data_IF_574245910792
#
_entry.id   IF_574245910792
#
_cell.length_a   1.000
_cell.length_b   1.000
_cell.length_c   1.000
_cell.angle_alpha   90.00
_cell.angle_beta   90.00
_cell.angle_gamma   90.00
#
_symmetry.space_group_name_H-M   'P 1'
#
loop_
_entity.id
_entity.type
_entity.pdbx_description
1 polymer ?
#
# COMPACT_ATOMS: atom_id res chain seq x y z
N UNK A 1 -15.17 12.28 -16.89
CA UNK A 1 -14.25 13.55 -17.32
C UNK A 1 -13.79 14.56 -16.46
N UNK A 2 -12.63 15.10 -16.38
CA UNK A 2 -12.15 16.35 -15.38
C UNK A 2 -11.32 15.61 -14.31
N UNK A 3 -11.01 14.46 -13.72
CA UNK A 3 -10.23 13.34 -13.25
C UNK A 3 -8.86 14.24 -13.49
N UNK A 4 -8.10 14.44 -12.20
CA UNK A 4 -6.32 14.63 -12.57
C UNK A 4 -5.85 13.39 -12.47
N UNK A 5 -6.23 12.46 -10.94
CA UNK A 5 -5.83 11.53 -10.90
C UNK A 5 -6.62 10.40 -11.26
N UNK A 6 -6.33 9.15 -11.07
CA UNK A 6 -7.06 7.29 -11.02
C UNK A 6 -5.94 7.14 -9.90
N UNK A 7 -6.82 6.38 -8.98
CA UNK A 7 -6.57 5.15 -8.21
C UNK A 7 -6.82 4.01 -8.79
N UNK A 8 -5.89 3.12 -8.23
CA UNK A 8 -6.19 1.91 -9.14
C UNK A 8 -6.53 0.62 -7.73
N UNK A 9 -7.70 0.66 -7.20
CA UNK A 9 -7.77 -0.50 -5.93
C UNK A 9 -7.93 -1.78 -5.79
N UNK A 10 -7.09 -2.36 -5.38
CA UNK A 10 -7.29 -4.22 -4.71
C UNK A 10 -8.31 -4.19 -3.62
N UNK A 11 -9.29 -4.09 -4.24
CA UNK A 11 -10.46 -3.88 -2.80
C UNK A 11 -10.46 -5.10 -1.95
N UNK A 12 -10.22 -6.27 -2.49
CA UNK A 12 -10.33 -7.64 -1.83
C UNK A 12 -8.64 -8.17 -1.59
N UNK A 13 -8.14 -7.39 -2.22
CA UNK A 13 -6.18 -7.99 -2.05
C UNK A 13 -6.07 -9.24 -2.28
N UNK A 14 -6.52 -9.50 -3.70
CA UNK A 14 -6.70 -10.90 -3.92
C UNK A 14 -5.20 -10.37 -5.51
N UNK A 15 -5.24 -9.71 -5.82
CA UNK A 15 -4.14 -9.23 -7.15
C UNK A 15 -2.89 -10.00 -6.98
N UNK A 16 -2.25 -10.14 -8.06
CA UNK A 16 -1.06 -10.25 -8.31
C UNK A 16 -0.30 -9.40 -8.92
N UNK A 17 1.59 -8.98 -8.80
CA UNK A 17 2.08 -8.55 -9.17
C UNK A 17 2.02 -8.40 -11.01
N UNK A 18 1.80 -9.65 -11.60
CA UNK A 18 1.41 -9.82 -12.95
C UNK A 18 0.18 -9.55 -13.41
N UNK A 19 -0.83 -9.24 -13.26
CA UNK A 19 -2.03 -8.78 -13.14
C UNK A 19 -2.01 -6.67 -12.97
N UNK A 20 -1.28 -6.47 -11.65
CA UNK A 20 -0.85 -5.08 -11.46
C UNK A 20 0.15 -4.71 -13.29
N UNK A 21 1.07 -5.50 -13.22
CA UNK A 21 1.48 -5.04 -14.55
C UNK A 21 0.77 -4.44 -15.71
N UNK A 22 -0.15 -5.93 -16.01
CA UNK A 22 -0.94 -6.20 -17.06
C UNK A 22 -1.99 -4.70 -16.92
N UNK A 23 -2.51 -4.37 -16.07
CA UNK A 23 -3.43 -3.41 -15.77
C UNK A 23 -3.02 -2.07 -16.05
N UNK A 24 -1.73 -2.05 -15.29
CA UNK A 24 -1.30 -0.96 -15.55
C UNK A 24 -0.96 -0.36 -17.38
N UNK A 25 -0.51 -1.70 -18.03
CA UNK A 25 0.30 -1.41 -19.33
C UNK A 25 -0.89 -0.92 -20.49
N UNK A 26 -2.58 -1.62 -20.10
CA UNK A 26 -3.56 -1.38 -20.78
C UNK A 26 -3.79 0.19 -20.34
N UNK A 27 -3.81 0.76 -19.23
CA UNK A 27 -4.63 1.58 -19.01
C UNK A 27 -3.36 2.95 -19.87
N UNK A 28 -2.10 2.84 -19.70
CA UNK A 28 -1.58 3.49 -20.26
C UNK A 28 -1.66 3.08 -21.88
N UNK A 29 -1.41 2.33 -22.42
CA UNK A 29 -1.71 1.82 -24.01
C UNK A 29 -2.95 2.37 -24.49
N UNK A 30 -4.13 2.75 -23.35
CA UNK A 30 -5.51 3.40 -23.74
C UNK A 30 -5.27 4.78 -23.21
N UNK A 31 -3.76 5.53 -23.37
CA UNK A 31 -4.16 7.16 -23.39
C UNK A 31 -3.66 7.66 -22.00
N UNK A 32 -3.78 6.95 -20.90
CA UNK A 32 -3.73 7.49 -19.45
C UNK A 32 -2.28 8.04 -19.37
N UNK A 33 -1.89 9.14 -18.66
CA UNK A 33 -1.02 9.17 -18.21
C UNK A 33 0.03 8.58 -17.23
N UNK A 34 0.82 7.72 -16.91
CA UNK A 34 1.49 7.11 -15.78
C UNK A 34 1.49 7.89 -14.24
N UNK A 35 1.99 8.93 -14.76
CA UNK A 35 1.62 9.67 -13.68
C UNK A 35 0.65 10.43 -12.99
N UNK A 36 -0.29 9.93 -13.54
CA UNK A 36 -1.78 10.19 -12.98
C UNK A 36 -2.33 9.10 -12.79
N UNK A 37 -1.66 7.90 -12.16
CA UNK A 37 -2.27 6.55 -11.73
C UNK A 37 -1.33 6.54 -10.35
N UNK A 38 -1.95 6.12 -9.22
CA UNK A 38 -2.16 6.07 -8.11
C UNK A 38 -2.51 4.25 -8.18
N UNK A 39 -1.93 3.99 -6.90
CA UNK A 39 -2.77 2.22 -6.13
C UNK A 39 -2.83 2.21 -4.91
N UNK A 40 -3.65 1.23 -5.11
CA UNK A 40 -4.11 1.17 -3.14
C UNK A 40 -4.49 -0.56 -3.31
N UNK A 41 -3.29 -0.96 -2.22
CA UNK A 41 -3.15 -2.00 -2.34
C UNK A 41 -4.02 -2.97 -0.63
N UNK A 42 -5.09 -3.98 -0.47
CA UNK A 42 -5.06 -4.50 0.66
C UNK A 42 -3.54 -6.17 0.46
N UNK A 43 -3.72 -6.31 1.77
CA UNK A 43 -2.59 -7.34 2.31
C UNK A 43 -3.46 -8.30 2.88
N UNK A 44 -5.06 -9.31 1.98
CA UNK A 44 -5.58 -10.20 2.37
C UNK A 44 -4.43 -11.44 1.92
N UNK A 45 -4.04 -11.51 0.97
CA UNK A 45 -3.15 -12.66 0.36
C UNK A 45 -1.67 -11.86 0.71
N UNK A 46 -1.20 -11.49 1.05
CA UNK A 46 0.12 -11.04 1.55
C UNK A 46 1.02 -10.52 0.59
N UNK A 47 0.21 -9.82 -0.66
CA UNK A 47 0.84 -9.46 -2.09
C UNK A 47 1.09 -8.20 -1.52
N UNK A 48 0.31 -7.28 -1.02
CA UNK A 48 0.13 -5.98 -1.08
C UNK A 48 1.99 -5.28 -1.53
N UNK A 49 2.80 -5.47 -1.08
CA UNK A 49 4.41 -5.18 -1.44
C UNK A 49 4.95 -5.29 -3.00
N UNK A 50 4.71 -6.55 -2.96
CA UNK A 50 4.94 -7.32 -4.07
C UNK A 50 3.73 -6.76 -5.43
N UNK A 51 2.92 -6.65 -5.20
CA UNK A 51 1.56 -5.52 -5.78
C UNK A 51 2.38 -3.99 -6.17
N UNK A 52 2.81 -3.68 -4.99
CA UNK A 52 3.94 -2.15 -4.98
C UNK A 52 4.75 -1.67 -5.73
N UNK A 53 5.51 -3.18 -5.65
CA UNK A 53 6.83 -3.36 -5.89
C UNK A 53 6.85 -3.28 -8.09
N UNK A 54 5.95 -4.27 -8.36
CA UNK A 54 5.62 -4.18 -9.11
C UNK A 54 4.65 -3.04 -10.62
N UNK A 55 4.26 -1.75 -9.11
CA UNK A 55 3.65 -0.94 -10.06
C UNK A 55 4.74 -0.04 -9.90
N UNK A 56 5.43 0.15 -8.98
CA UNK A 56 7.01 1.17 -8.88
C UNK A 56 7.61 0.84 -10.48
N UNK A 57 7.99 -0.54 -10.71
CA UNK A 57 8.54 -0.85 -11.55
C UNK A 57 8.27 -0.44 -12.66
N UNK A 58 6.51 -0.53 -13.29
CA UNK A 58 5.65 0.04 -13.85
C UNK A 58 5.97 1.45 -14.48
N UNK A 59 6.36 2.43 -13.61
CA UNK A 59 6.57 3.62 -13.06
C UNK A 59 5.41 4.85 -12.26
N UNK A 60 4.61 3.88 -11.64
CA UNK A 60 3.63 4.75 -10.70
C UNK A 60 4.55 4.97 -9.92
N UNK A 61 4.28 6.22 -9.18
CA UNK A 61 4.76 6.98 -8.22
C UNK A 61 3.92 7.32 -7.01
N UNK A 62 2.91 6.58 -7.03
CA UNK A 62 1.61 7.45 -6.33
C UNK A 62 1.12 6.03 -5.30
N UNK A 63 1.55 5.65 -4.15
CA UNK A 63 1.04 4.71 -3.31
C UNK A 63 0.34 4.67 -2.27
N UNK A 64 -0.76 4.42 -1.48
CA UNK A 64 -1.45 4.56 -0.71
C UNK A 64 -1.25 3.45 0.28
N UNK A 65 -1.39 4.26 1.50
CA UNK A 65 -0.86 3.17 2.36
C UNK A 65 -1.87 3.30 3.99
N UNK A 66 -1.47 2.52 5.10
CA UNK A 66 -2.48 3.29 6.34
C UNK A 66 -1.25 2.66 7.36
N UNK A 67 -1.24 3.44 8.62
CA UNK A 67 -0.06 3.67 9.47
C UNK A 67 -1.16 2.41 10.21
N UNK A 68 -0.17 1.30 10.55
CA UNK A 68 -0.05 -0.02 11.34
C UNK A 68 -1.08 -1.00 10.35
N UNK A 69 -1.09 -0.09 8.89
CA UNK A 69 -2.03 -1.70 7.95
C UNK A 69 -3.56 -1.26 8.51
N UNK A 70 -4.38 -0.37 9.41
CA UNK A 70 -5.49 -0.33 9.92
C UNK A 70 -6.17 -0.41 8.71
N UNK A 71 -7.37 -0.96 9.16
CA UNK A 71 -8.38 -0.69 7.57
C UNK A 71 -9.08 -2.00 7.22
N UNK A 72 -9.76 -1.77 6.57
CA UNK A 72 -10.06 -3.23 5.60
C UNK A 72 -11.56 -2.64 4.60
N UNK A 73 -12.05 -3.41 4.14
CA UNK A 73 -13.24 -3.01 2.98
C UNK A 73 -14.38 -4.17 4.23
N UNK A 74 -15.82 -2.79 4.14
CA UNK A 74 -17.03 -3.60 5.13
C UNK A 74 -17.14 -4.64 3.91
N UNK A 75 -17.07 -4.46 2.82
CA UNK A 75 -18.20 -5.13 2.08
C UNK A 75 -17.21 -6.75 1.49
N UNK A 76 -15.97 -6.90 2.09
CA UNK A 76 -14.83 -7.92 1.96
C UNK A 76 -15.07 -8.65 2.48
N UNK A 77 -16.09 -10.05 2.93
CA UNK A 77 -16.03 -10.40 4.46
C UNK A 77 -14.63 -11.14 4.93
N UNK A 78 -13.30 -11.04 3.99
CA UNK A 78 -12.32 -11.70 4.20
C UNK A 78 -11.10 -10.42 3.86
N UNK A 79 -11.22 -9.49 3.50
CA UNK A 79 -10.21 -8.10 3.31
C UNK A 79 -10.00 -8.28 4.81
N UNK A 80 -8.41 -8.61 4.91
CA UNK A 80 -7.70 -8.02 6.14
C UNK A 80 -7.26 -6.61 5.50
N UNK A 81 -6.58 -6.01 6.68
CA UNK A 81 -5.66 -4.66 6.38
C UNK A 81 -5.61 -4.19 5.28
N UNK A 82 -5.19 -3.08 4.87
CA UNK A 82 -4.59 -1.63 3.66
C UNK A 82 -2.87 -2.28 4.11
N UNK A 83 -2.42 -2.25 2.90
CA UNK A 83 -0.80 -2.27 3.19
C UNK A 83 -0.40 -1.14 4.06
N UNK A 84 0.93 -2.00 4.78
CA UNK A 84 1.09 -1.08 6.09
C UNK A 84 2.32 -0.29 5.38
N UNK A 85 2.04 0.99 6.15
CA UNK A 85 2.82 2.19 5.54
C UNK A 85 4.61 1.64 6.26
N UNK A 86 4.30 1.45 7.54
CA UNK A 86 5.94 0.79 7.90
C UNK A 86 6.21 0.05 6.67
N UNK A 87 5.75 -1.30 6.51
CA UNK A 87 6.27 -2.47 5.42
C UNK A 87 6.62 -1.44 4.32
N UNK A 88 5.66 -0.52 4.07
CA UNK A 88 6.06 -0.01 2.59
C UNK A 88 7.08 1.12 2.96
N UNK A 89 7.39 1.93 3.55
CA UNK A 89 8.52 2.77 3.89
C UNK A 89 9.76 2.23 4.04
N UNK A 90 9.89 0.96 4.51
CA UNK A 90 10.53 -0.34 4.99
C UNK A 90 11.41 -0.54 3.58
N UNK A 91 10.36 -0.89 2.78
CA UNK A 91 10.75 -1.41 1.51
C UNK A 91 11.46 -0.04 0.23
N UNK A 92 10.63 1.12 0.56
CA UNK A 92 11.36 2.08 -0.30
C UNK A 92 12.44 2.25 -0.45
N UNK A 93 12.99 2.66 1.36
CA UNK A 93 14.73 2.99 1.84
C UNK A 93 15.11 1.87 1.90
N UNK A 94 14.75 0.84 1.21
CA UNK A 94 16.06 -0.28 1.09
C UNK A 94 16.21 -0.61 -0.37
N UNK A 95 15.35 0.13 -1.29
CA UNK A 95 15.29 0.47 -2.74
C UNK A 95 16.34 2.24 -2.97
N UNK A 96 16.39 2.81 -2.15
CA UNK A 96 17.15 4.26 -2.13
C UNK A 96 16.18 5.16 -1.93
N UNK A 97 14.70 4.85 -2.30
CA UNK A 97 13.69 5.89 -2.24
C UNK A 97 13.42 6.64 -1.26
N UNK A 98 13.75 8.06 -1.30
CA UNK A 98 13.36 8.90 0.23
C UNK A 98 11.55 9.57 -0.19
N UNK A 99 10.89 8.89 1.24
CA UNK A 99 9.75 9.35 1.53
C UNK A 99 9.51 10.22 2.49
N UNK A 100 9.99 10.89 3.15
CA UNK A 100 10.17 11.76 3.91
C UNK A 100 9.58 11.73 5.40
N UNK A 101 9.10 10.34 5.21
CA UNK A 101 8.54 9.08 6.55
C UNK A 101 9.65 8.96 6.98
N UNK A 102 9.68 9.21 8.68
CA UNK A 102 10.39 8.95 9.54
C UNK A 102 9.59 7.72 10.54
N UNK A 103 10.43 6.72 10.00
CA UNK A 103 9.78 5.52 10.01
C UNK A 103 9.26 5.31 12.09
N UNK A 104 10.40 5.65 12.84
CA UNK A 104 10.07 5.67 13.94
C UNK A 104 8.79 6.44 14.92
N UNK A 105 8.63 7.14 14.45
CA UNK A 105 7.85 8.27 14.67
C UNK A 105 6.47 7.61 14.56
N UNK A 106 6.06 7.37 13.49
CA UNK A 106 5.58 5.84 12.18
C UNK A 106 5.12 4.60 13.36
N UNK A 107 5.93 4.32 13.19
CA UNK A 107 5.81 3.29 14.34
C UNK A 107 5.03 3.37 15.80
N UNK A 108 5.82 4.41 16.45
CA UNK A 108 4.91 4.56 17.22
C UNK A 108 3.49 5.44 17.63
N UNK A 109 3.57 6.18 16.17
CA UNK A 109 2.07 6.54 15.91
C UNK A 109 1.26 5.01 16.12
N UNK A 110 1.56 4.09 15.48
CA UNK A 110 0.93 3.12 15.11
C UNK A 110 0.73 1.94 16.04
N UNK A 111 1.47 2.23 17.18
CA UNK A 111 1.56 1.44 18.53
C UNK A 111 0.29 2.31 19.23
N UNK A 112 0.58 3.30 19.57
CA UNK A 112 -0.32 3.78 19.94
C UNK A 112 -2.10 3.98 19.87
N UNK A 113 -1.73 3.76 18.10
CA UNK A 113 -3.56 4.03 17.50
C UNK A 113 -3.86 2.31 18.24
N UNK A 114 -3.22 1.29 17.61
CA UNK A 114 -2.97 0.11 18.33
C UNK A 114 -3.89 -0.24 19.52
N UNK A 115 -3.24 0.30 20.58
CA UNK A 115 -3.42 0.24 21.74
C UNK A 115 -4.65 0.84 22.23
N UNK A 116 -4.96 2.20 21.45
CA UNK A 116 -6.07 3.16 21.58
C UNK A 116 -7.60 2.19 21.44
N UNK A 117 -7.30 1.82 19.93
CA UNK A 117 -8.50 1.35 19.06
C UNK A 117 -8.87 -0.65 19.80
N UNK A 118 -7.82 -1.23 20.77
CA UNK A 118 -7.92 -2.56 21.44
C UNK A 118 -7.32 -3.66 20.42
N UNK A 119 -6.77 -3.38 19.42
CA UNK A 119 -6.44 -4.09 18.31
C UNK A 119 -4.85 -4.06 18.00
N UNK A 120 -3.99 -5.35 17.36
CA UNK A 120 -2.65 -5.42 17.07
C UNK A 120 -2.36 -4.72 15.63
N UNK A 121 -1.09 -4.43 16.04
CA UNK A 121 -1.20 -3.45 14.99
C UNK A 121 -0.34 -4.46 13.34
N UNK A 122 -0.64 -4.83 12.84
CA UNK A 122 -0.81 -5.84 11.32
C UNK A 122 0.79 -5.62 11.01
N UNK A 123 0.74 -4.44 10.29
CA UNK A 123 2.52 -4.39 10.27
C UNK A 123 3.73 -5.12 10.79
N UNK A 124 3.88 -5.79 9.96
CA UNK A 124 5.55 -6.63 10.29
C UNK A 124 6.63 -6.27 10.47
N UNK A 125 7.02 -4.51 10.51
CA UNK A 125 7.86 -3.71 10.55
C UNK A 125 7.81 -3.07 11.76
N UNK A 126 6.53 -2.79 12.03
CA UNK A 126 5.67 -1.97 13.14
C UNK A 126 5.91 -3.09 14.52
N UNK A 127 5.80 -4.31 14.11
CA UNK A 127 5.58 -5.21 15.05
C UNK A 127 7.36 -5.38 15.54
N UNK A 128 7.98 -5.59 14.78
CA UNK A 128 9.32 -6.22 14.80
C UNK A 128 10.74 -4.80 15.28
N UNK A 129 9.93 -3.96 15.42
CA UNK A 129 10.80 -2.90 15.79
C UNK A 129 9.81 -2.09 17.01
N UNK A 130 8.75 -2.80 17.80
CA UNK A 130 8.44 -3.13 18.86
C UNK A 130 9.22 -3.25 19.81
N UNK A 131 9.07 -2.14 20.94
CA UNK A 131 10.02 -2.55 22.27
C UNK A 131 9.95 -4.01 22.91
#
# INVERSE_FOLDING_TARGET
RGCGDVSLGDTIGVATPGQVQQLIAMLVSAGINIEQIGVHFHDTYGQALSNTLAALQSGVSTVDASAGGIGGCPYALSATGNLATEDLVWMLEGLGIETGVDLEKLTSTSLWLADYLGRPVQSRVGRALSP
#
